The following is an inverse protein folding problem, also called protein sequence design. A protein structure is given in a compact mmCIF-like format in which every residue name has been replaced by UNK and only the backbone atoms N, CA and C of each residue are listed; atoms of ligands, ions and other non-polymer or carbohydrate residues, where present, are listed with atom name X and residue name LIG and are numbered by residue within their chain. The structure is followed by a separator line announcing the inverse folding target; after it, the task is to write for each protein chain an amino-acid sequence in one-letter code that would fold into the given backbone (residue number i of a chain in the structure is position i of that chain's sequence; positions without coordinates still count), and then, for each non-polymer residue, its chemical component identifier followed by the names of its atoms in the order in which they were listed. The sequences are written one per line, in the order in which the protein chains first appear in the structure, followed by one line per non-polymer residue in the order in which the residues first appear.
data_IF_199789576765
#
_entry.id   IF_199789576765
#
_cell.length_a   1.000
_cell.length_b   1.000
_cell.length_c   1.000
_cell.angle_alpha   90.00
_cell.angle_beta   90.00
_cell.angle_gamma   90.00
#
_symmetry.space_group_name_H-M   'P 1'
#
loop_
_entity.id
_entity.type
_entity.pdbx_description
1 polymer ?
#
# COMPACT_ATOMS: atom_id res chain seq x y z
N UNK A 1 14.32 10.16 13.90
CA UNK A 1 13.24 10.47 12.44
C UNK A 1 13.84 9.31 11.43
N UNK A 2 14.95 10.40 10.80
CA UNK A 2 15.15 9.28 8.94
C UNK A 2 15.92 8.07 9.78
N UNK A 3 17.14 7.60 11.14
CA UNK A 3 17.21 6.67 11.12
C UNK A 3 15.69 5.74 11.49
N UNK A 4 15.01 5.87 12.02
CA UNK A 4 13.54 4.89 12.50
C UNK A 4 13.31 4.57 10.90
N UNK A 5 12.76 5.54 10.41
CA UNK A 5 11.84 5.22 8.72
C UNK A 5 12.66 4.10 7.64
N UNK A 6 14.45 4.52 7.72
CA UNK A 6 15.38 3.73 7.32
C UNK A 6 15.11 1.82 7.94
N UNK A 7 15.12 2.11 9.63
CA UNK A 7 14.63 0.53 9.96
C UNK A 7 13.72 0.19 10.03
N UNK A 8 12.49 0.95 9.67
CA UNK A 8 11.39 0.35 9.83
C UNK A 8 10.91 -0.47 8.35
N UNK A 9 11.36 0.56 6.81
CA UNK A 9 11.36 0.19 5.95
C UNK A 9 12.24 -1.29 5.64
N UNK A 10 13.94 -1.69 6.48
CA UNK A 10 14.27 -2.94 6.45
C UNK A 10 13.71 -3.77 7.39
N UNK A 11 12.89 -3.81 7.62
CA UNK A 11 12.55 -5.03 8.88
C UNK A 11 10.78 -5.24 8.64
N UNK A 12 10.37 -4.41 7.51
CA UNK A 12 8.91 -4.80 7.38
C UNK A 12 8.79 -6.15 6.68
N UNK A 13 9.68 -6.69 5.60
CA UNK A 13 9.33 -7.90 5.57
C UNK A 13 9.46 -9.22 6.53
N UNK A 14 10.75 -9.29 7.55
CA UNK A 14 11.32 -9.73 8.50
C UNK A 14 10.45 -9.77 9.82
N UNK A 15 10.62 -8.61 10.42
CA UNK A 15 10.11 -7.64 11.73
C UNK A 15 9.18 -7.51 11.84
N UNK A 16 8.00 -7.26 10.71
CA UNK A 16 7.15 -6.28 10.39
C UNK A 16 6.57 -5.34 11.85
N UNK A 17 6.23 -5.88 13.19
CA UNK A 17 5.91 -5.17 14.31
C UNK A 17 6.84 -4.14 15.08
N UNK A 18 8.52 -4.74 14.79
CA UNK A 18 9.54 -4.28 15.34
C UNK A 18 9.68 -2.81 14.11
N UNK A 19 9.32 -3.05 12.94
CA UNK A 19 9.06 -2.24 11.97
C UNK A 19 7.99 -0.93 11.87
N UNK A 20 6.98 -1.38 12.50
CA UNK A 20 5.59 -0.68 12.86
C UNK A 20 6.20 0.12 14.14
N UNK A 21 6.92 -0.39 15.05
CA UNK A 21 7.44 0.48 16.55
C UNK A 21 8.32 1.35 15.66
N UNK A 22 9.49 1.15 14.45
CA UNK A 22 9.95 2.39 14.61
C UNK A 22 9.62 3.35 13.56
N UNK A 23 8.27 2.95 13.46
CA UNK A 23 7.51 3.67 12.41
C UNK A 23 6.92 4.84 13.29
N UNK A 24 6.41 4.44 14.29
CA UNK A 24 5.74 5.38 15.47
C UNK A 24 6.85 6.03 16.39
N UNK A 25 7.76 5.24 16.66
CA UNK A 25 9.35 6.71 16.95
C UNK A 25 9.57 7.96 15.86
N UNK A 26 9.24 7.38 14.82
CA UNK A 26 9.61 8.36 14.12
C UNK A 26 8.16 9.36 13.68
N UNK A 27 7.26 9.36 13.61
CA UNK A 27 6.07 9.44 14.10
C UNK A 27 5.68 10.88 14.95
N UNK A 28 6.38 10.77 16.16
CA UNK A 28 6.48 11.43 17.02
C UNK A 28 7.24 12.70 17.01
N UNK A 29 7.76 12.63 15.94
CA UNK A 29 8.80 13.79 15.42
C UNK A 29 8.61 14.44 14.35
N UNK A 30 7.51 13.25 13.33
CA UNK A 30 7.17 13.82 12.19
C UNK A 30 5.79 13.55 11.53
N UNK A 31 4.96 13.04 12.20
CA UNK A 31 3.56 13.04 12.57
C UNK A 31 2.39 14.05 11.27
N UNK A 32 3.20 15.05 10.88
CA UNK A 32 2.39 16.02 10.09
C UNK A 32 2.89 15.56 8.59
N UNK A 33 3.57 14.95 8.16
CA UNK A 33 4.46 14.24 7.14
C UNK A 33 3.91 13.14 6.29
N UNK A 34 3.22 13.30 4.95
CA UNK A 34 2.75 12.72 3.98
C UNK A 34 3.41 10.89 4.27
N UNK A 35 4.93 11.07 3.87
CA UNK A 35 5.82 9.87 3.72
C UNK A 35 5.59 9.34 5.61
N UNK A 36 5.41 9.80 6.50
CA UNK A 36 5.74 9.73 7.50
C UNK A 36 4.59 8.60 8.14
N UNK A 37 3.56 9.61 8.09
CA UNK A 37 1.79 8.63 7.87
C UNK A 37 1.79 7.12 6.83
N UNK A 38 2.47 7.23 5.78
CA UNK A 38 2.67 6.16 4.95
C UNK A 38 3.58 5.25 5.30
N UNK A 39 4.86 5.61 6.14
CA UNK A 39 5.47 4.67 6.72
C UNK A 39 4.75 3.90 8.02
N UNK A 40 3.93 4.36 8.96
CA UNK A 40 3.46 4.14 9.95
C UNK A 40 1.94 3.14 9.28
N UNK A 41 1.81 3.50 8.48
CA UNK A 41 0.23 2.85 7.75
C UNK A 41 0.68 1.21 6.47
N UNK A 42 1.90 1.52 6.24
CA UNK A 42 2.43 -0.17 5.46
C UNK A 42 3.19 -0.64 6.91
N UNK A 43 3.56 -0.31 7.76
CA UNK A 43 4.25 -1.10 9.09
C UNK A 43 3.00 -1.65 9.67
N UNK A 44 2.40 -0.76 9.80
CA UNK A 44 1.28 -1.14 10.59
C UNK A 44 0.41 -2.14 9.88
N UNK A 45 -0.11 -2.34 8.65
CA UNK A 45 -0.30 -2.88 7.60
C UNK A 45 0.09 -4.68 7.58
N UNK A 46 1.50 -4.18 7.38
CA UNK A 46 2.44 -5.81 7.42
C UNK A 46 2.23 -6.53 8.53
N UNK A 47 2.11 -5.69 9.71
CA UNK A 47 2.10 -6.48 11.44
C UNK A 47 0.66 -6.51 11.49
N UNK A 48 -0.60 -6.46 10.53
CA UNK A 48 -1.60 -6.84 11.19
C UNK A 48 -2.77 -5.88 11.61
N UNK A 49 -1.94 -5.03 12.29
CA UNK A 49 -2.95 -3.52 12.93
C UNK A 49 -3.95 -3.17 11.91
N UNK A 50 -4.62 -3.53 11.12
CA UNK A 50 -5.73 -3.17 9.96
C UNK A 50 -6.37 -1.37 10.41
N UNK A 51 -6.51 -1.75 11.76
CA UNK A 51 -7.50 -0.64 11.90
C UNK A 51 -6.39 0.89 11.86
N UNK A 52 -5.51 0.65 12.44
CA UNK A 52 -4.28 1.57 12.79
C UNK A 52 -4.24 1.83 11.24
N UNK A 53 -3.85 0.70 10.61
CA UNK A 53 -3.21 1.20 8.99
C UNK A 53 -4.25 1.89 8.17
N UNK A 54 -5.52 2.05 8.67
CA UNK A 54 -6.90 2.47 8.12
C UNK A 54 -6.71 3.58 8.09
N UNK A 55 -6.17 3.84 9.76
CA UNK A 55 -6.75 5.98 10.02
C UNK A 55 -5.16 6.19 9.08
N UNK A 56 -4.05 5.61 9.20
CA UNK A 56 -3.05 6.55 8.97
C UNK A 56 -3.45 6.36 7.19
N UNK A 57 -3.64 5.82 6.63
CA UNK A 57 -3.92 5.65 5.16
C UNK A 57 -5.02 6.87 4.82
N UNK A 58 -6.29 6.90 5.39
CA UNK A 58 -6.82 8.07 5.54
C UNK A 58 -6.28 9.83 5.79
N UNK A 59 -5.59 9.62 6.55
CA UNK A 59 -4.53 10.54 7.09
C UNK A 59 -3.71 10.67 5.85
N UNK A 60 -2.97 9.99 5.56
CA UNK A 60 -1.95 9.89 4.19
C UNK A 60 -2.75 11.06 2.65
N UNK A 61 -3.70 10.12 2.74
CA UNK A 61 -4.86 10.73 1.43
C UNK A 61 -4.79 12.19 1.79
N UNK A 62 -5.82 12.44 3.01
CA UNK A 62 -6.25 13.76 3.13
C UNK A 62 -4.91 14.87 3.45
N UNK A 63 -3.78 14.19 3.50
CA UNK A 63 -2.53 15.48 3.43
C UNK A 63 -2.06 15.37 2.33
N UNK A 64 -1.54 14.20 1.61
CA UNK A 64 -0.86 14.23 -0.20
C UNK A 64 -1.81 14.59 -1.09
N UNK A 65 -3.15 14.21 -0.97
CA UNK A 65 -4.17 14.14 -1.73
C UNK A 65 -4.31 12.40 -3.09
N UNK A 66 -3.14 11.77 -2.56
CA UNK A 66 -2.91 10.70 -3.41
C UNK A 66 -3.80 9.54 -2.92
N UNK A 67 -4.61 8.94 -4.00
CA UNK A 67 -5.69 7.52 -3.85
C UNK A 67 -4.46 6.38 -3.71
N UNK A 68 -3.36 6.28 -4.02
CA UNK A 68 -2.02 5.03 -4.56
C UNK A 68 -2.53 3.46 -3.08
N UNK A 69 -2.83 4.33 -1.96
CA UNK A 69 -3.01 3.11 -1.02
C UNK A 69 -4.62 2.95 -0.96
N UNK A 70 -5.46 2.40 -1.77
CA UNK A 70 -6.93 2.54 -2.05
C UNK A 70 -7.07 0.89 -2.03
N UNK A 71 -6.25 0.53 -2.63
CA UNK A 71 -5.90 -1.39 -2.39
C UNK A 71 -6.14 -1.65 -1.50
N UNK A 72 -4.83 -0.97 -0.58
CA UNK A 72 -4.35 -1.30 0.71
C UNK A 72 -5.60 -1.18 1.70
N UNK A 73 -6.45 0.25 2.09
CA UNK A 73 -7.46 0.65 2.33
C UNK A 73 -8.78 -0.38 2.45
N UNK A 74 -8.78 -1.38 1.23
CA UNK A 74 -9.95 -2.24 0.81
C UNK A 74 -9.61 -3.63 1.75
N UNK A 75 -8.14 -4.17 1.38
CA UNK A 75 -7.42 -4.82 2.03
C UNK A 75 -7.57 -4.99 3.45
N UNK A 76 -7.27 -3.82 4.29
CA UNK A 76 -8.08 -3.53 5.11
C UNK A 76 -9.10 -3.86 6.44
N UNK A 77 -10.31 -2.89 5.53
CA UNK A 77 -11.75 -3.52 5.61
C UNK A 77 -11.92 -4.86 5.43
N UNK A 78 -11.12 -5.69 4.56
CA UNK A 78 -11.56 -7.31 3.97
C UNK A 78 -10.95 -8.16 5.62
N UNK A 79 -9.38 -7.27 6.12
CA UNK A 79 -8.88 -8.16 7.08
C UNK A 79 -9.49 -7.25 8.84
N UNK A 80 -10.71 -6.95 8.79
CA UNK A 80 -11.25 -6.63 9.83
C UNK A 80 -12.61 -7.30 10.12
N UNK A 81 -12.86 -8.12 8.63
CA UNK A 81 -14.02 -9.10 8.67
C UNK A 81 -15.07 -8.50 7.64
N UNK A 82 -14.82 -6.85 7.12
CA UNK A 82 -16.03 -6.26 6.23
C UNK A 82 -15.85 -6.20 4.90
N UNK A 83 -15.35 -7.17 4.16
CA UNK A 83 -15.74 -7.45 2.89
C UNK A 83 -16.56 -6.60 1.70
N UNK A 84 -18.07 -6.24 2.57
CA UNK A 84 -18.64 -5.58 1.51
C UNK A 84 -18.01 -4.19 1.65
N UNK A 85 -17.73 -3.80 3.03
CA UNK A 85 -16.74 -2.20 3.26
C UNK A 85 -15.82 -1.94 1.78
N UNK A 86 -14.39 -3.44 1.48
CA UNK A 86 -13.48 -3.75 1.02
C UNK A 86 -14.78 -3.32 -0.68
N UNK A 87 -15.03 -3.77 -0.93
CA UNK A 87 -16.31 -3.61 -2.46
C UNK A 87 -16.80 -2.36 -2.66
N UNK A 88 -17.21 -1.58 -1.71
CA UNK A 88 -17.77 -0.08 -1.69
C UNK A 88 -16.71 1.05 -1.60
N UNK A 89 -14.99 0.50 -1.71
CA UNK A 89 -14.18 1.40 -1.71
C UNK A 89 -13.64 0.85 -3.42
N UNK A 90 -13.69 -0.50 -3.92
CA UNK A 90 -13.56 -0.58 -5.34
C UNK A 90 -14.38 -0.50 -6.41
N UNK A 91 -15.70 0.42 -5.93
CA UNK A 91 -16.79 0.86 -6.64
C UNK A 91 -16.97 2.18 -6.28
N UNK A 92 -15.70 2.80 -5.84
CA UNK A 92 -15.87 4.59 -5.63
C UNK A 92 -15.45 5.47 -6.85
N UNK A 93 -15.68 6.44 -6.74
CA UNK A 93 -14.73 7.35 -8.37
C UNK A 93 -13.18 7.61 -7.71
N UNK A 94 -12.71 7.65 -7.28
CA UNK A 94 -11.50 7.87 -6.79
C UNK A 94 -10.51 6.37 -7.22
N UNK A 95 -10.80 5.46 -7.31
CA UNK A 95 -10.87 3.75 -7.74
C UNK A 95 -10.29 4.16 -9.26
N UNK A 96 -11.45 4.50 -9.88
CA UNK A 96 -10.83 5.11 -11.59
C UNK A 96 -9.57 5.74 -11.66
N UNK A 97 -9.50 6.74 -11.03
CA UNK A 97 -7.93 7.22 -11.19
C UNK A 97 -6.51 6.56 -10.67
N UNK A 98 -6.97 5.39 -10.08
CA UNK A 98 -5.69 4.24 -10.02
C UNK A 98 -4.81 4.01 -10.98
N UNK A 99 -3.65 3.81 -11.30
CA UNK A 99 -2.65 3.58 -12.78
C UNK A 99 -3.09 1.87 -12.72
N UNK A 100 -2.56 1.57 -13.52
CA UNK A 100 -2.50 0.12 -14.15
C UNK A 100 -2.43 -0.83 -12.88
N UNK A 101 -0.97 -0.73 -12.15
CA UNK A 101 -0.41 -1.34 -10.93
C UNK A 101 -1.62 -1.31 -9.74
N UNK A 102 -2.30 -0.11 -9.45
CA UNK A 102 -3.31 0.20 -8.61
C UNK A 102 -4.50 -0.49 -8.85
N UNK A 103 -5.07 -0.87 -10.30
CA UNK A 103 -6.51 -1.23 -10.48
C UNK A 103 -6.52 -2.73 -10.70
N UNK A 104 -4.68 -3.23 -10.67
CA UNK A 104 -4.63 -4.63 -10.33
C UNK A 104 -5.12 -5.00 -9.09
N UNK A 105 -4.16 -4.02 -8.14
CA UNK A 105 -3.85 -4.72 -6.50
C UNK A 105 -5.57 -4.64 -6.45
N UNK A 106 -6.36 -3.76 -6.82
CA UNK A 106 -7.88 -3.30 -5.99
C UNK A 106 -8.68 -4.61 -6.80
N UNK A 107 -8.30 -5.21 -8.28
CA UNK A 107 -9.22 -6.13 -8.37
C UNK A 107 -8.89 -7.46 -7.86
N UNK A 108 -7.43 -7.29 -7.09
CA UNK A 108 -7.30 -8.86 -6.56
C UNK A 108 -7.76 -8.54 -4.87
N UNK A 109 -7.85 -7.57 -4.55
CA UNK A 109 -8.62 -7.20 -2.98
C UNK A 109 -10.34 -7.70 -3.53
N UNK A 110 -10.96 -7.13 -4.46
CA UNK A 110 -12.48 -7.22 -4.70
C UNK A 110 -12.24 -8.86 -4.98
N UNK A 111 -11.36 -9.34 -5.46
CA UNK A 111 -11.54 -11.19 -5.93
C UNK A 111 -11.40 -11.52 -4.59
N UNK A 112 -10.79 -11.40 -3.33
CA UNK A 112 -10.43 -11.63 -2.08
C UNK A 112 -11.59 -11.51 -1.48
N UNK A 113 -12.32 -10.52 -1.38
CA UNK A 113 -13.78 -9.62 -0.85
C UNK A 113 -14.60 -10.74 -1.12
N UNK A 114 -14.96 -10.76 -2.64
CA UNK A 114 -16.13 -11.57 -3.27
C UNK A 114 -15.68 -13.58 -2.46
N UNK A 115 -14.42 -14.08 -2.58
CA UNK A 115 -14.08 -15.19 -1.79
C UNK A 115 -14.71 -15.48 -0.36
N UNK A 116 -14.13 -13.92 0.63
CA UNK A 116 -14.87 -13.85 1.72
C UNK A 116 -16.16 -14.52 1.87
N UNK A 117 -17.13 -13.78 1.04
CA UNK A 117 -18.78 -13.75 0.98
C UNK A 117 -19.66 -15.02 0.38
N UNK A 118 -18.28 -15.74 -0.13
CA UNK A 118 -18.68 -17.27 -0.75
C UNK A 118 -19.08 -17.18 -2.52
N UNK A 119 -18.66 -15.89 -2.98
CA UNK A 119 -18.88 -15.14 -4.75
C UNK A 119 -18.14 -15.74 -4.82
N UNK A 120 -17.48 -16.63 -5.63
CA UNK A 120 -16.22 -17.73 -6.06
C UNK A 120 -16.78 -17.28 -7.55
N UNK A 121 -17.78 -17.44 -8.24
CA UNK A 121 -18.13 -17.21 -9.44
C UNK A 121 -17.84 -15.51 -9.66
N UNK A 122 -18.16 -14.93 -9.17
CA UNK A 122 -17.71 -12.84 -9.04
C UNK A 122 -16.32 -13.23 -8.70
N UNK A 123 -15.84 -13.91 -7.80
CA UNK A 123 -14.36 -13.53 -7.40
C UNK A 123 -13.28 -13.42 -8.67
N UNK A 124 -13.30 -14.39 -9.64
CA UNK A 124 -13.11 -14.96 -10.85
C UNK A 124 -13.64 -13.38 -11.85
N UNK A 125 -14.46 -13.17 -12.12
CA UNK A 125 -15.71 -11.77 -12.28
C UNK A 125 -14.43 -10.67 -12.15
N UNK A 126 -14.42 -10.56 -11.19
CA UNK A 126 -13.49 -9.16 -10.39
C UNK A 126 -12.66 -8.83 -11.11
N UNK A 127 -11.47 -9.88 -11.33
CA UNK A 127 -10.25 -10.41 -12.18
C UNK A 127 -10.21 -10.41 -13.95
N UNK A 128 -11.40 -10.33 -14.20
CA UNK A 128 -11.22 -10.44 -15.76
C UNK A 128 -11.15 -8.73 -16.30
N UNK A 129 -10.20 -7.83 -15.66
CA UNK A 129 -9.73 -7.01 -15.83
C UNK A 129 -8.78 -6.31 -17.45
N UNK A 130 -9.16 -5.22 -17.76
CA UNK A 130 -7.95 -4.96 -19.20
C UNK A 130 -6.64 -5.44 -19.10
N UNK A 131 -6.17 -5.59 -17.88
CA UNK A 131 -4.38 -5.64 -17.26
C UNK A 131 -4.62 -6.86 -17.51
N UNK A 132 -5.14 -8.03 -17.64
CA UNK A 132 -5.07 -9.75 -17.69
C UNK A 132 -4.55 -10.29 -19.00
N UNK A 133 -3.60 -9.76 -19.57
CA UNK A 133 -3.27 -10.14 -20.77
C UNK A 133 -2.12 -10.91 -21.12
N UNK A 134 -2.25 -12.39 -21.13
CA UNK A 134 -1.83 -13.39 -20.95
C UNK A 134 -0.15 -13.46 -21.69
N UNK A 135 -0.21 -12.11 -22.93
CA UNK A 135 0.79 -12.34 -24.07
C UNK A 135 1.95 -10.86 -23.44
N UNK A 136 1.53 -10.27 -22.09
CA UNK A 136 2.30 -9.27 -21.51
C UNK A 136 3.05 -8.99 -20.28
N UNK A 137 4.31 -9.29 -19.62
CA UNK A 137 4.80 -9.42 -18.36
C UNK A 137 4.87 -8.18 -17.78
N UNK A 138 3.86 -7.06 -17.19
CA UNK A 138 4.38 -6.24 -16.46
C UNK A 138 4.61 -6.70 -14.95
N UNK A 139 5.39 -5.76 -13.86
CA UNK A 139 5.47 -5.71 -12.91
C UNK A 139 4.49 -6.78 -12.09
N UNK A 140 3.31 -6.19 -12.28
CA UNK A 140 1.94 -6.68 -11.32
C UNK A 140 1.77 -8.20 -12.46
N UNK A 141 2.12 -8.94 -13.44
CA UNK A 141 0.93 -9.22 -14.28
C UNK A 141 1.66 -10.98 -13.44
N UNK A 142 2.97 -11.20 -12.98
CA UNK A 142 2.80 -12.40 -12.20
C UNK A 142 1.94 -12.45 -10.87
N UNK A 143 1.59 -11.33 -10.16
CA UNK A 143 0.90 -11.85 -9.33
C UNK A 143 -1.09 -11.61 -9.55
N UNK A 144 -0.88 -11.19 -10.54
CA UNK A 144 -2.50 -10.82 -11.28
C UNK A 144 -2.68 -12.37 -11.93
N UNK A 145 -2.16 -13.07 -12.61
CA UNK A 145 -1.82 -14.49 -13.10
C UNK A 145 -2.21 -15.90 -11.90
N UNK A 146 -1.22 -15.22 -11.06
CA UNK A 146 -1.46 -16.30 -9.84
C UNK A 146 -2.73 -16.03 -9.14
N UNK A 147 -3.65 -14.71 -8.67
CA UNK A 147 -4.55 -14.83 -8.64
C UNK A 147 -6.09 -14.89 -9.32
N UNK A 148 -5.82 -14.89 -10.52
CA UNK A 148 -6.92 -15.57 -11.24
C UNK A 148 -6.75 -17.02 -11.58
N UNK A 149 -5.77 -17.56 -11.63
CA UNK A 149 -5.19 -19.27 -11.37
C UNK A 149 -5.93 -19.91 -9.92
N UNK A 150 -5.99 -18.96 -8.76
CA UNK A 150 -6.17 -19.58 -7.97
C UNK A 150 -7.94 -19.42 -7.49
N UNK A 151 -8.54 -18.03 -7.99
CA UNK A 151 -9.99 -18.30 -8.44
C UNK A 151 -10.37 -19.14 -9.26
N UNK A 152 -10.28 -19.57 -10.48
CA UNK A 152 -10.26 -20.56 -11.44
C UNK A 152 -9.96 -21.85 -10.51
N UNK A 153 -9.50 -22.17 -10.07
CA UNK A 153 -9.44 -23.16 -9.06
C UNK A 153 -10.50 -23.36 -7.91
N UNK A 154 -10.81 -22.01 -7.38
CA UNK A 154 -11.52 -22.02 -6.38
C UNK A 154 -13.35 -22.57 -7.09
N UNK A 155 -13.39 -22.30 -8.55
CA UNK A 155 -14.73 -22.91 -9.22
C UNK A 155 -14.58 -24.08 -9.84
N UNK A 156 -13.34 -24.89 -9.81
CA UNK A 156 -13.22 -26.04 -10.02
C UNK A 156 -12.62 -25.94 -11.71
N UNK A 157 -12.26 -24.71 -12.11
CA UNK A 157 -11.94 -24.38 -13.56
C UNK A 157 -10.25 -25.09 -13.79
N UNK A 158 -9.96 -26.08 -13.37
CA UNK A 158 -8.48 -26.44 -13.40
C UNK A 158 -7.85 -26.35 -14.59
N UNK A 159 -7.74 -26.75 -15.68
CA UNK A 159 -7.13 -26.83 -16.70
C UNK A 159 -6.92 -25.34 -17.09
N UNK A 160 -8.20 -24.29 -16.83
CA UNK A 160 -7.29 -22.99 -16.83
C UNK A 160 -6.23 -22.71 -16.19
N UNK A 161 -6.55 -22.93 -14.84
CA UNK A 161 -6.07 -22.39 -13.85
C UNK A 161 -4.50 -22.85 -13.76
N UNK A 162 -4.41 -24.10 -14.35
CA UNK A 162 -2.91 -24.83 -14.44
C UNK A 162 -2.78 -24.22 -15.77
N UNK A 163 -2.96 -23.04 -16.62
CA UNK A 163 -2.42 -22.82 -17.86
C UNK A 163 -1.93 -20.91 -17.27
N UNK A 164 -2.68 -20.47 -16.35
CA UNK A 164 -2.38 -19.40 -15.97
C UNK A 164 -1.59 -19.25 -14.89
N UNK A 165 -1.32 -20.30 -13.80
CA UNK A 165 -0.44 -20.76 -13.43
C UNK A 165 1.13 -21.04 -13.36
N UNK A 166 1.06 -21.44 -15.00
CA UNK A 166 2.61 -21.69 -15.87
C UNK A 166 2.79 -20.28 -16.35
N UNK A 167 1.77 -19.30 -16.67
CA UNK A 167 2.07 -18.18 -17.29
C UNK A 167 2.56 -17.02 -16.40
N UNK A 168 2.52 -17.29 -14.83
CA UNK A 168 2.59 -16.63 -13.96
C UNK A 168 4.17 -16.55 -13.61
N UNK A 169 4.32 -17.87 -13.47
CA UNK A 169 6.30 -18.60 -13.76
C UNK A 169 6.97 -18.04 -15.29
N UNK A 170 6.13 -18.24 -16.28
CA UNK A 170 7.00 -17.66 -17.53
C UNK A 170 6.93 -15.91 -17.43
N UNK A 171 6.04 -15.27 -16.96
CA UNK A 171 6.04 -13.61 -16.69
C UNK A 171 7.43 -13.79 -15.11
N UNK A 172 7.24 -14.45 -14.51
CA UNK A 172 8.69 -13.95 -13.05
C UNK A 172 9.39 -14.16 -13.87
N UNK A 173 9.98 -15.49 -14.86
CA UNK A 173 10.98 -15.37 -15.70
C UNK A 173 11.38 -14.50 -16.14
N UNK A 174 10.48 -13.49 -17.40
CA UNK A 174 10.88 -12.64 -18.39
C UNK A 174 10.86 -10.93 -17.53
N UNK A 175 10.76 -11.34 -16.06
CA UNK A 175 11.28 -9.95 -15.36
C UNK A 175 12.22 -9.81 -14.51
N UNK A 176 12.85 -11.30 -14.55
CA UNK A 176 13.70 -11.73 -13.68
C UNK A 176 13.86 -12.02 -12.32
N UNK A 177 12.49 -11.83 -11.85
CA UNK A 177 11.75 -11.99 -10.53
C UNK A 177 12.16 -14.30 -10.25
N UNK A 178 12.14 -14.90 -11.12
CA UNK A 178 12.42 -16.32 -10.89
C UNK A 178 13.50 -16.38 -10.20
N UNK A 179 13.44 -17.81 -9.94
CA UNK A 179 14.47 -18.53 -8.79
C UNK A 179 15.89 -18.92 -9.30
N UNK A 180 15.65 -18.81 -10.84
CA UNK A 180 16.97 -20.17 -11.55
C UNK A 180 17.75 -19.20 -11.92
N UNK A 181 17.68 -17.47 -11.35
CA UNK A 181 19.33 -17.03 -11.61
C UNK A 181 19.75 -17.24 -10.16
N UNK A 182 20.46 -17.82 -9.76
CA UNK A 182 21.58 -17.54 -8.82
C UNK A 182 22.25 -16.27 -9.51
N UNK A 183 22.28 -15.10 -9.17
CA UNK A 183 23.61 -14.24 -9.60
C UNK A 183 24.45 -14.60 -9.75
N UNK A 184 25.54 -14.43 -10.70
CA UNK A 184 26.47 -14.70 -10.22
C UNK A 184 27.49 -13.67 -9.94
N UNK A 185 27.79 -13.16 -8.45
CA UNK A 185 27.87 -12.53 -7.69
C UNK A 185 29.82 -12.37 -8.05
N UNK A 186 30.16 -11.91 -8.82
CA UNK A 186 31.83 -11.66 -9.34
C UNK A 186 31.82 -10.82 -8.23
N UNK A 187 32.66 -11.35 -7.44
CA UNK A 187 33.21 -10.39 -6.31
C UNK A 187 34.31 -9.62 -6.80
N UNK A 188 33.93 -7.86 -7.32
CA UNK A 188 34.43 -7.11 -8.00
C UNK A 188 35.52 -6.20 -6.40
N UNK A 189 35.68 -6.79 -5.55
CA UNK A 189 36.48 -6.83 -4.65
C UNK A 189 37.74 -6.29 -5.09
N UNK A 190 37.86 -4.67 -4.74
CA UNK A 190 39.42 -4.19 -5.05
C UNK A 190 40.54 -5.15 -4.68
N UNK A 191 41.29 -5.58 -5.19
CA UNK A 191 42.58 -6.37 -4.85
C UNK A 191 43.05 -5.94 -3.20
N UNK A 192 43.04 -6.31 -2.58
CA UNK A 192 43.83 -6.10 -1.16
C UNK A 192 45.30 -5.92 -1.66
N UNK A 193 45.48 -6.41 -2.29
CA UNK A 193 47.37 -6.33 -3.09
C UNK A 193 47.28 -4.47 -3.67
N UNK A 194 46.19 -3.83 -4.01
CA UNK A 194 46.02 -2.38 -5.13
C UNK A 194 45.65 -1.68 -3.72
N UNK A 195 44.87 -1.66 -2.56
CA UNK A 195 44.86 -0.65 -1.74
C UNK A 195 46.08 -0.66 -0.70
N UNK A 196 46.68 -2.03 -0.54
CA UNK A 196 47.81 -2.26 0.37
C UNK A 196 49.22 -0.96 -0.49
N UNK A 197 49.63 -1.80 -1.79
CA UNK A 197 49.90 -0.61 -2.62
C UNK A 197 49.72 0.89 -2.71
N UNK A 198 48.03 1.39 -2.22
CA UNK A 198 48.08 2.72 -2.46
C UNK A 198 48.32 3.10 -1.52
N UNK A 199 48.13 2.83 -0.11
CA UNK A 199 47.88 3.20 1.50
C UNK A 199 49.98 2.91 2.14
N UNK A 200 50.66 2.25 1.27
CA UNK A 200 52.33 2.07 1.03
C UNK A 200 52.58 3.21 0.55
N UNK A 201 52.16 3.70 -0.60
CA UNK A 201 52.42 4.62 -1.49
C UNK A 201 51.85 6.10 -0.43
N UNK A 202 50.73 6.44 0.31
CA UNK A 202 50.20 7.33 0.44
C UNK A 202 51.38 7.31 1.97
N UNK A 203 51.54 6.16 2.64
CA UNK A 203 52.30 6.49 4.02
C UNK A 203 53.83 7.35 3.48
N UNK A 204 54.32 6.42 2.06
CA UNK A 204 55.82 7.23 1.48
C UNK A 204 55.74 8.77 1.49
N UNK A 205 54.79 9.14 0.77
CA UNK A 205 54.31 10.49 0.71
C UNK A 205 54.25 11.37 1.78
N UNK A 206 53.51 10.55 2.69
CA UNK A 206 53.24 11.44 4.11
C UNK A 206 54.76 11.22 4.73
N UNK A 207 55.92 9.84 4.35
CA UNK A 207 56.79 10.14 5.40
C UNK A 207 58.29 11.08 4.31
N UNK A 208 57.80 11.23 3.15
CA UNK A 208 58.46 12.28 2.54
C UNK A 208 57.79 13.95 2.66
N UNK A 209 56.85 13.71 3.16
CA UNK A 209 56.31 15.26 3.33
C UNK A 209 56.56 15.56 5.08
N UNK A 210 56.94 14.60 5.54
CA UNK A 210 57.56 15.07 7.24
C UNK A 210 58.95 14.68 7.28
N UNK A 211 59.79 14.39 6.44
CA UNK A 211 60.99 14.43 6.20
C UNK A 211 61.62 15.77 5.10
N UNK A 212 61.37 16.60 5.59
CA UNK A 212 61.71 18.35 5.07
C UNK A 212 63.05 18.31 4.52
N UNK A 213 63.17 19.12 3.49
CA UNK A 213 64.13 19.42 2.83
C UNK A 213 65.83 19.69 3.55
N UNK A 214 66.32 18.74 3.44
CA UNK A 214 67.47 18.71 4.64
C UNK A 214 68.49 18.95 3.30
N UNK A 215 69.29 20.39 3.30
CA UNK A 215 70.36 21.24 2.59
C UNK A 215 70.56 21.10 1.31
N UNK A 216 69.90 22.42 1.03
CA UNK A 216 70.99 23.38 -0.05
C UNK A 216 71.05 24.76 0.62
N UNK A 217 71.47 25.17 0.68
CA UNK A 217 71.60 26.70 1.67
C UNK A 217 72.11 27.97 0.43
N UNK A 218 71.58 29.27 0.59
CA UNK A 218 71.79 30.33 0.41
C UNK A 218 71.03 31.39 0.94
N UNK A 219 70.80 32.67 1.78
CA UNK A 219 70.40 33.61 2.19
C UNK A 219 70.85 34.66 1.21
N UNK A 220 70.82 36.08 1.61
CA UNK A 220 69.52 36.67 2.19
C UNK A 220 68.32 37.01 1.33
N UNK A 221 66.98 37.58 1.69
CA UNK A 221 66.58 38.70 2.24
C UNK A 221 65.05 39.28 2.51
N UNK A 222 64.18 40.00 2.66
CA UNK A 222 64.39 40.23 4.70
C UNK A 222 63.15 41.11 4.47
N UNK A 223 62.75 41.27 6.07
CA UNK A 223 61.91 41.84 6.50
C UNK A 223 59.74 41.53 5.89
N UNK A 224 58.87 41.55 6.89
CA UNK A 224 58.64 42.15 8.10
C UNK A 224 57.85 41.52 9.08
N UNK A 225 57.92 42.19 10.26
CA UNK A 225 56.60 42.11 11.44
C UNK A 225 55.92 40.89 11.43
N UNK A 226 55.51 41.18 12.70
CA UNK A 226 54.76 39.75 14.06
C UNK A 226 53.95 40.57 14.44
N UNK A 227 52.52 39.86 14.63
CA UNK A 227 51.92 39.87 15.82
C UNK A 227 51.27 38.65 16.06
N UNK A 228 51.03 38.52 17.48
CA UNK A 228 51.00 37.27 18.26
C UNK A 228 49.20 37.03 18.75
N UNK A 229 48.91 35.84 18.48
CA UNK A 229 47.85 35.29 19.46
C UNK A 229 47.94 33.61 19.69
N UNK A 230 47.88 33.24 20.56
CA UNK A 230 47.49 32.03 21.06
C UNK A 230 46.52 31.68 22.07
N UNK A 231 45.70 31.07 21.85
CA UNK A 231 44.74 30.22 22.66
C UNK A 231 44.69 28.61 21.98
N UNK A 232 44.57 28.03 22.86
CA UNK A 232 44.32 26.48 22.38
C UNK A 232 42.86 25.67 22.73
N UNK A 233 42.33 24.40 22.17
CA UNK A 233 41.91 23.52 22.57
C UNK A 233 41.01 23.47 23.74
N UNK A 234 40.04 22.87 23.61
CA UNK A 234 39.14 22.35 24.48
C UNK A 234 38.50 21.85 23.94
N UNK A 235 38.23 20.11 23.89
CA UNK A 235 37.36 18.90 23.29
C UNK A 235 36.45 18.38 24.72
N UNK A 236 35.11 18.91 24.51
CA UNK A 236 33.80 18.24 25.42
C UNK A 236 33.82 16.69 25.01
N UNK A 237 33.96 15.60 25.87
CA UNK A 237 33.72 14.67 25.98
C UNK A 237 32.09 14.30 25.84
N UNK A 238 31.26 13.63 24.84
CA UNK A 238 29.58 13.51 24.89
C UNK A 238 29.92 12.41 25.76
N UNK A 239 29.64 12.43 27.14
CA UNK A 239 28.69 10.94 27.94
C UNK A 239 27.87 10.00 27.36
N UNK A 240 28.04 8.88 28.15
CA UNK A 240 26.97 8.17 27.71
C UNK A 240 25.90 7.84 28.65
N UNK A 241 24.46 8.53 28.91
CA UNK A 241 23.55 7.94 29.55
C UNK A 241 22.17 7.72 28.95
N UNK A 242 22.34 6.27 28.70
CA UNK A 242 20.43 5.80 27.71
C UNK A 242 20.15 5.33 29.05
N UNK A 243 19.21 6.09 29.72
CA UNK A 243 17.51 5.54 30.77
C UNK A 243 17.03 5.02 29.96
N UNK A 244 16.60 3.92 30.39
CA UNK A 244 15.92 2.98 30.38
C UNK A 244 14.08 3.83 30.78
N UNK A 245 13.60 3.61 29.08
CA UNK A 245 12.05 4.74 29.98
C UNK A 245 10.91 3.69 29.40
N UNK A 246 10.32 2.79 30.15
CA UNK A 246 9.76 2.32 30.61
C UNK A 246 7.88 2.32 29.37
N UNK A 247 7.41 1.49 29.32
CA UNK A 247 6.75 1.46 27.88
C UNK A 247 4.66 1.20 28.65
N UNK A 248 4.98 3.00 28.91
CA UNK A 248 3.37 3.40 28.88
C UNK A 248 2.66 3.34 27.75
N UNK A 249 1.70 2.32 27.66
CA UNK A 249 0.62 2.03 26.70
C UNK A 249 0.08 3.55 26.58
N UNK A 250 -0.14 4.51 25.13
CA UNK A 250 -0.59 5.78 25.32
C UNK A 250 -1.96 5.04 24.65
N UNK A 251 -3.19 5.38 25.44
CA UNK A 251 -4.48 5.20 24.45
C UNK A 251 -4.11 6.79 24.06
N UNK A 252 -4.88 7.48 23.15
CA UNK A 252 -4.64 8.79 22.52
C UNK A 252 -6.49 9.16 22.69
N UNK A 253 -6.20 9.90 24.16
CA UNK A 253 -7.35 11.21 24.10
C UNK A 253 -7.28 12.26 23.12
N UNK A 254 -7.52 11.89 21.97
CA UNK A 254 -7.63 12.63 21.06
C UNK A 254 -9.06 13.23 20.75
N UNK A 255 -9.74 13.30 21.65
CA UNK A 255 -11.85 13.65 21.55
C UNK A 255 -11.75 14.45 20.10
N UNK A 256 -11.53 15.54 19.57
CA UNK A 256 -11.40 16.38 17.99
C UNK A 256 -11.44 15.03 16.63
N UNK A 257 -11.05 14.27 16.85
CA UNK A 257 -11.63 13.00 15.52
C UNK A 257 -12.97 12.64 15.47
N UNK A 258 -14.00 12.54 16.71
CA UNK A 258 -15.11 12.10 16.56
C UNK A 258 -16.32 13.15 16.30
N UNK A 259 -16.24 14.06 16.48
CA UNK A 259 -17.52 14.85 15.57
C UNK A 259 -17.75 15.46 14.34
N UNK A 260 -16.89 15.25 13.65
CA UNK A 260 -17.24 15.27 11.94
C UNK A 260 -17.10 13.94 11.02
N UNK A 261 -17.72 12.94 12.33
CA UNK A 261 -17.13 11.34 11.18
C UNK A 261 -19.20 11.18 11.14
N UNK A 262 -19.94 12.27 10.94
CA UNK A 262 -21.33 12.10 10.76
C UNK A 262 -21.62 12.61 9.19
N UNK A 263 -21.01 11.83 8.23
CA UNK A 263 -21.99 11.74 6.88
C UNK A 263 -23.56 11.69 7.00
N UNK A 264 -24.09 12.55 6.25
CA UNK A 264 -25.38 12.41 6.05
C UNK A 264 -26.01 11.61 5.28
N UNK A 265 -27.25 10.74 5.86
CA UNK A 265 -27.36 10.06 4.46
C UNK A 265 -28.31 10.35 3.52
N UNK A 266 -28.19 10.70 2.38
CA UNK A 266 -28.93 12.13 1.95
C UNK A 266 -29.68 10.83 1.05
N UNK A 267 -30.35 9.47 1.06
CA UNK A 267 -30.66 8.73 0.33
C UNK A 267 -31.74 8.11 0.91
N UNK A 268 -32.75 8.38 1.63
CA UNK A 268 -33.87 8.44 2.35
C UNK A 268 -34.76 9.41 1.92
N UNK A 269 -35.09 9.87 0.79
CA UNK A 269 -36.49 10.86 0.72
C UNK A 269 -37.43 10.42 -0.92
N UNK A 270 -37.67 8.94 -0.80
CA UNK A 270 -38.91 8.80 -1.58
C UNK A 270 -39.42 7.51 -1.24
N UNK A 271 -40.16 7.97 0.01
CA UNK A 271 -41.68 7.20 0.25
C UNK A 271 -42.21 7.27 1.18
N UNK A 272 -43.23 8.59 1.62
CA UNK A 272 -43.73 9.19 2.53
C UNK A 272 -45.24 9.57 2.22
N UNK A 273 -45.96 9.74 1.24
CA UNK A 273 -47.13 10.55 0.98
C UNK A 273 -48.64 9.71 0.91
N UNK A 274 -48.68 9.06 1.48
CA UNK A 274 -50.37 7.99 1.33
C UNK A 274 -50.89 7.93 2.67
N UNK A 275 -51.27 9.11 3.21
CA UNK A 275 -52.49 8.92 4.40
C UNK A 275 -53.13 10.27 4.94
N UNK A 276 -54.16 10.63 5.17
CA UNK A 276 -55.05 10.73 5.03
C UNK A 276 -56.07 11.39 5.22
N UNK A 277 -57.52 11.26 4.34
CA UNK A 277 -58.92 11.41 5.61
C UNK A 277 -60.29 10.73 4.62
N UNK A 278 -61.10 10.68 5.51
CA UNK A 278 -62.13 10.12 5.59
C UNK A 278 -63.80 10.56 5.48
N UNK A 279 -64.12 10.01 4.73
CA UNK A 279 -65.87 9.77 4.49
C UNK A 279 -66.41 10.63 3.33
N UNK A 280 -67.57 10.80 3.00
CA UNK A 280 -68.85 10.05 2.96
C UNK A 280 -69.94 10.16 2.49
N UNK A 281 -71.25 9.53 2.13
CA UNK A 281 -72.13 9.57 1.63
C UNK A 281 -72.51 9.19 -0.21
N UNK A 282 -73.04 8.16 -0.10
CA UNK A 282 -74.38 8.09 -0.97
C UNK A 282 -74.83 8.92 -2.29
N UNK A 283 -75.02 7.84 -3.22
CA UNK A 283 -76.72 7.93 -4.55
C UNK A 283 -76.25 7.83 -5.64
N UNK A 284 -76.58 6.69 -6.78
CA UNK A 284 -77.03 7.00 -8.07
C UNK A 284 -76.90 7.55 -9.05
N UNK A 285 -76.57 6.74 -10.17
CA UNK A 285 -77.19 6.87 -11.08
C UNK A 285 -76.91 5.73 -12.01
N UNK A 286 -78.36 4.98 -12.56
CA UNK A 286 -78.28 4.23 -13.56
C UNK A 286 -78.05 4.33 -14.95
N UNK A 287 -77.48 3.20 -15.85
CA UNK A 287 -78.36 2.98 -17.38
C UNK A 287 -76.99 2.02 -17.75
N UNK A 288 -78.01 0.80 -18.61
CA UNK A 288 -77.70 0.34 -19.38
C UNK A 288 -76.25 -0.21 -19.56
N UNK A 289 -76.51 -1.68 -20.81
CA UNK A 289 -77.09 -2.61 -21.05
C UNK A 289 -76.55 -4.06 -21.98
N UNK A 290 -76.80 -4.85 -21.88
CA UNK A 290 -76.52 -6.06 -23.24
C UNK A 290 -75.18 -6.53 -23.14
N UNK A 291 -75.77 -7.95 -22.56
CA UNK A 291 -74.78 -9.10 -23.63
C UNK A 291 -73.48 -8.81 -24.62
N UNK A 292 -72.61 -9.95 -24.17
CA UNK A 292 -72.44 -10.57 -25.16
C UNK A 292 -72.28 -12.07 -24.38
N UNK A 293 -72.49 -13.33 -25.05
CA UNK A 293 -72.18 -14.64 -24.67
C UNK A 293 -71.93 -15.32 -25.75
N UNK A 294 -70.67 -16.48 -25.53
CA UNK A 294 -70.10 -17.23 -26.45
C UNK A 294 -69.16 -18.09 -25.91
N UNK A 295 -69.48 -19.45 -25.11
CA UNK A 295 -69.05 -20.39 -24.16
C UNK A 295 -69.51 -21.68 -24.72
N UNK A 296 -68.72 -22.54 -25.45
CA UNK A 296 -68.75 -24.14 -25.88
C UNK A 296 -68.68 -23.96 -27.10
N UNK A 297 -68.31 -25.32 -27.81
CA UNK A 297 -68.14 -26.33 -27.61
C UNK A 297 -67.18 -27.28 -28.35
N UNK A 298 -66.91 -28.38 -28.15
CA UNK A 298 -66.34 -29.43 -28.10
C UNK A 298 -66.42 -29.98 -30.04
N UNK A 299 -64.94 -30.60 -30.48
CA UNK A 299 -65.24 -31.41 -30.75
C UNK A 299 -65.77 -32.37 -32.08
N UNK A 300 -65.34 -32.95 -33.03
CA UNK A 300 -66.60 -33.74 -33.93
C UNK A 300 -64.87 -33.98 -35.70
N UNK A 301 -64.78 -35.52 -35.59
CA UNK A 301 -63.65 -35.90 -36.76
C UNK A 301 -65.05 -36.77 -37.62
N UNK A 302 -65.23 -36.14 -38.89
CA UNK A 302 -64.70 -37.36 -39.71
C UNK A 302 -64.46 -37.42 -41.36
N UNK A 303 -63.84 -38.19 -42.12
CA UNK A 303 -64.30 -38.00 -43.09
C UNK A 303 -63.24 -36.70 -44.02
#
# INVERSE_FOLDING_TARGET
MARHLVMAGRLIDEEPELAFQHALAASRRGGRLAAVREAVGLTAYAAGHYGEALREFRTYRRISGSNVHLPVMADCERGLGRPDRALDVVRSEEAKDLDAPGKVELAIVAAGARTDLGQLDAAVAELEIPQLDMNRAFSYSPRLFRAYANALSAVGREDEAAKWQKQAGVAENALGLGVDEEPDIVDLGWDEEEEAREEAQRRRLLERAAAGPEAAASTPAARTEAAADRTAVEAAAVDADIDDVESDFFESDDAESDEDSVEADELEASDAEHSEDVRDEEKHSEADDSNNATDGHSEGRDS
#
